data_IF_915693036933
#
_entry.id   IF_915693036933
#
_cell.length_a   1.000
_cell.length_b   1.000
_cell.length_c   1.000
_cell.angle_alpha   90.00
_cell.angle_beta   90.00
_cell.angle_gamma   90.00
#
_symmetry.space_group_name_H-M   'P 1'
#
loop_
_entity.id
_entity.type
_entity.pdbx_description
1 polymer ?
#
# COMPACT_ATOMS: atom_id res chain seq x y z
N UNK A 1 -1.24 13.22 -9.97
CA UNK A 1 -3.05 12.72 -10.14
C UNK A 1 -3.54 12.16 -9.11
N UNK A 2 -4.39 12.57 -8.93
CA UNK A 2 -5.67 12.46 -8.16
C UNK A 2 -6.49 11.36 -8.20
N UNK A 3 -6.50 10.71 -6.30
CA UNK A 3 -7.12 9.42 -6.34
C UNK A 3 -9.02 9.61 -6.73
N UNK A 4 -8.75 8.47 -7.27
CA UNK A 4 -10.72 8.24 -7.74
C UNK A 4 -11.04 7.62 -6.55
N UNK A 5 -11.48 7.80 -5.59
CA UNK A 5 -12.03 7.21 -4.36
C UNK A 5 -13.98 6.49 -4.43
N UNK A 6 -14.25 7.05 -5.32
CA UNK A 6 -15.89 6.77 -5.76
C UNK A 6 -15.62 5.22 -6.74
N UNK A 7 -14.75 4.98 -7.54
CA UNK A 7 -14.32 3.92 -8.10
C UNK A 7 -13.86 2.86 -6.71
N UNK A 8 -13.04 3.31 -5.94
CA UNK A 8 -12.54 1.98 -5.16
C UNK A 8 -14.20 1.59 -4.21
N UNK A 9 -14.87 2.81 -3.66
CA UNK A 9 -16.27 2.54 -3.50
C UNK A 9 -16.65 1.29 -4.23
N UNK A 10 -16.81 1.85 -5.26
CA UNK A 10 -17.78 1.09 -6.23
C UNK A 10 -17.60 -0.20 -6.13
N UNK A 11 -16.57 -0.78 -6.27
CA UNK A 11 -15.97 -2.48 -6.24
C UNK A 11 -15.88 -2.79 -5.03
N UNK A 12 -15.87 -2.23 -4.04
CA UNK A 12 -15.61 -2.62 -2.85
C UNK A 12 -17.60 -2.69 -2.43
N UNK A 13 -18.64 -1.86 -2.83
CA UNK A 13 -19.61 -1.83 -2.33
C UNK A 13 -20.72 -3.43 -3.23
N UNK A 14 -20.23 -3.17 -4.80
CA UNK A 14 -20.86 -3.86 -5.51
C UNK A 14 -20.28 -5.68 -4.96
N UNK A 15 -19.72 -5.82 -4.59
CA UNK A 15 -18.85 -6.81 -3.86
C UNK A 15 -19.45 -7.35 -2.34
N UNK A 16 -20.58 -7.89 -1.95
CA UNK A 16 -21.39 -8.28 -0.58
C UNK A 16 -20.15 -8.89 0.37
N UNK A 17 -19.29 -9.35 -0.58
CA UNK A 17 -18.05 -9.73 0.75
C UNK A 17 -16.77 -9.03 0.60
N UNK A 18 -16.28 -8.54 -0.30
CA UNK A 18 -15.70 -7.14 0.02
C UNK A 18 -16.17 -6.12 1.36
N UNK A 19 -17.27 -6.14 0.71
CA UNK A 19 -18.50 -5.09 1.91
C UNK A 19 -18.49 -5.53 3.59
N UNK A 20 -18.90 -6.36 3.38
CA UNK A 20 -18.48 -6.97 4.98
C UNK A 20 -17.12 -6.82 5.78
N UNK A 21 -16.39 -6.97 4.46
CA UNK A 21 -14.98 -6.92 5.21
C UNK A 21 -14.30 -5.47 5.37
N UNK A 22 -14.84 -4.63 4.56
CA UNK A 22 -14.65 -3.24 4.47
C UNK A 22 -15.30 -2.85 5.82
N UNK A 23 -16.46 -3.08 6.27
CA UNK A 23 -17.40 -3.08 7.19
C UNK A 23 -16.57 -3.15 8.31
N UNK A 24 -16.18 -4.39 8.72
CA UNK A 24 -15.21 -5.06 9.54
C UNK A 24 -14.03 -4.30 10.00
N UNK A 25 -13.37 -4.21 8.80
CA UNK A 25 -12.57 -3.35 9.11
C UNK A 25 -12.62 -2.28 9.11
N UNK A 26 -13.89 -1.12 9.00
CA UNK A 26 -13.49 0.14 9.90
C UNK A 26 -14.07 0.42 11.40
N UNK A 27 -15.05 -0.78 11.19
CA UNK A 27 -15.24 -1.14 12.70
C UNK A 27 -14.60 -1.17 14.10
N UNK A 28 -13.14 -2.29 13.31
CA UNK A 28 -11.96 -2.97 14.50
C UNK A 28 -10.95 -2.53 14.33
N UNK A 29 -10.67 -1.77 13.67
CA UNK A 29 -9.12 -0.95 13.02
C UNK A 29 -8.92 0.54 13.77
N UNK A 30 -7.60 0.40 14.34
CA UNK A 30 -7.47 1.34 15.47
C UNK A 30 -6.49 2.45 14.73
N UNK A 31 -6.15 1.85 13.65
CA UNK A 31 -5.20 2.83 12.46
C UNK A 31 -5.94 3.84 12.03
N UNK A 32 -7.00 3.76 11.34
CA UNK A 32 -7.61 4.63 10.66
C UNK A 32 -7.52 5.89 10.75
N UNK A 33 -7.44 6.76 11.57
CA UNK A 33 -6.98 8.26 11.91
C UNK A 33 -5.86 8.30 12.26
N UNK A 34 -4.34 7.50 12.14
CA UNK A 34 -3.18 7.72 11.66
C UNK A 34 -2.69 8.52 11.01
N UNK A 35 -2.05 9.65 11.44
CA UNK A 35 -1.44 10.63 10.31
C UNK A 35 -1.00 9.89 9.18
N UNK A 36 0.06 9.28 8.84
CA UNK A 36 0.22 8.31 7.39
C UNK A 36 -0.78 7.00 7.30
N UNK A 37 -0.18 6.06 8.39
CA UNK A 37 -0.91 4.29 7.76
C UNK A 37 -2.40 4.63 8.23
N UNK A 38 -2.98 5.28 7.04
CA UNK A 38 -4.36 5.54 7.66
C UNK A 38 -5.28 5.07 6.57
N UNK A 39 -7.01 5.34 6.98
CA UNK A 39 -7.57 4.88 5.45
C UNK A 39 -7.30 5.29 3.83
N UNK A 40 -7.15 6.42 4.08
CA UNK A 40 -6.76 6.95 2.85
C UNK A 40 -5.25 6.17 2.10
N UNK A 41 -4.61 6.15 2.54
CA UNK A 41 -3.42 4.86 2.27
C UNK A 41 -3.96 3.79 1.96
N UNK A 42 -4.55 3.20 2.72
CA UNK A 42 -5.11 1.85 2.15
C UNK A 42 -6.42 2.16 1.19
N UNK A 43 -7.05 2.68 0.67
CA UNK A 43 -7.99 3.43 -0.37
C UNK A 43 -6.53 3.46 -1.37
N UNK A 44 -6.04 3.99 -1.24
CA UNK A 44 -4.65 4.78 -2.47
C UNK A 44 -4.02 3.19 -3.23
N UNK A 45 -3.65 2.14 -2.47
CA UNK A 45 -3.32 1.06 -2.80
C UNK A 45 -4.57 0.03 -3.41
N UNK A 46 -5.83 0.48 -2.78
CA UNK A 46 -6.71 -0.32 -3.55
C UNK A 46 -7.33 -0.05 -4.71
N UNK A 47 -6.66 1.38 -5.02
CA UNK A 47 -6.61 2.09 -6.40
C UNK A 47 -6.15 1.43 -7.47
N UNK A 48 -4.68 1.68 -6.96
CA UNK A 48 -4.14 1.16 -7.83
C UNK A 48 -3.85 -0.50 -8.27
N UNK A 49 -4.52 -0.98 -7.16
CA UNK A 49 -5.00 -2.97 -7.24
C UNK A 49 -5.87 -3.07 -8.62
N UNK A 50 -6.74 -2.14 -8.21
CA UNK A 50 -7.96 -2.34 -9.36
C UNK A 50 -7.37 -1.77 -10.98
N UNK A 51 -6.86 -0.28 -10.55
CA UNK A 51 -6.01 0.35 -11.78
C UNK A 51 -5.27 -1.45 -12.62
N UNK A 52 -4.02 -1.81 -12.03
CA UNK A 52 -3.72 -3.20 -12.24
C UNK A 52 -4.70 -4.23 -12.88
N UNK A 53 -5.94 -4.43 -12.25
CA UNK A 53 -6.55 -5.21 -12.65
C UNK A 53 -7.10 -5.06 -14.09
N UNK A 54 -7.54 -4.05 -14.05
CA UNK A 54 -8.39 -3.60 -15.44
C UNK A 54 -7.51 -3.68 -16.62
N UNK A 55 -6.19 -2.97 -16.59
CA UNK A 55 -5.01 -3.06 -16.86
C UNK A 55 -4.20 -4.60 -17.94
N UNK A 56 -4.21 -5.17 -17.07
CA UNK A 56 -3.97 -6.50 -17.23
C UNK A 56 -4.84 -7.23 -17.99
N UNK A 57 -6.41 -6.94 -17.97
CA UNK A 57 -7.08 -7.79 -18.65
C UNK A 57 -7.83 -6.86 -20.20
N UNK A 58 -7.50 -5.72 -20.50
CA UNK A 58 -7.74 -4.71 -21.51
C UNK A 58 -6.18 -5.01 -22.11
N UNK A 59 -4.99 -4.89 -22.09
CA UNK A 59 -3.96 -5.02 -22.41
C UNK A 59 -3.34 -6.12 -22.44
N UNK A 60 -2.54 -6.28 -23.86
CA UNK A 60 -1.80 -7.96 -24.60
C UNK A 60 -0.54 -7.58 -23.83
N UNK A 61 0.35 -6.53 -23.38
CA UNK A 61 1.33 -6.21 -23.19
C UNK A 61 1.49 -6.99 -21.91
N UNK A 62 0.84 -7.07 -20.89
CA UNK A 62 0.84 -7.90 -19.80
C UNK A 62 1.16 -9.16 -19.58
N UNK A 63 2.29 -9.37 -19.52
CA UNK A 63 2.55 -10.84 -18.75
C UNK A 63 1.71 -11.92 -18.19
N UNK A 64 1.21 -11.45 -17.60
CA UNK A 64 -0.52 -12.16 -16.69
C UNK A 64 -2.06 -11.70 -16.75
N UNK A 65 -2.95 -12.01 -16.46
CA UNK A 65 -4.09 -11.47 -16.31
C UNK A 65 -4.94 -11.89 -15.00
N UNK A 66 -5.49 -11.16 -14.44
CA UNK A 66 -5.83 -11.33 -13.13
C UNK A 66 -7.52 -11.49 -13.74
N UNK A 67 -8.31 -12.76 -12.33
CA UNK A 67 -9.67 -12.94 -12.44
C UNK A 67 -9.89 -12.31 -11.22
N UNK A 68 -11.46 -12.06 -11.36
CA UNK A 68 -12.20 -11.49 -10.20
C UNK A 68 -11.99 -12.16 -8.84
N UNK A 69 -11.72 -13.41 -8.47
CA UNK A 69 -11.00 -13.87 -7.69
C UNK A 69 -9.37 -13.62 -7.34
N UNK A 70 -8.51 -13.00 -8.36
CA UNK A 70 -7.31 -12.34 -7.75
C UNK A 70 -7.46 -11.07 -7.02
N UNK A 71 -8.81 -10.14 -7.87
CA UNK A 71 -8.94 -8.88 -7.07
C UNK A 71 -9.04 -8.83 -5.82
N UNK A 72 -9.86 -10.01 -5.73
CA UNK A 72 -10.47 -9.93 -4.34
C UNK A 72 -9.58 -10.31 -3.08
N UNK A 73 -8.76 -11.53 -3.59
CA UNK A 73 -7.46 -11.70 -2.82
C UNK A 73 -6.65 -10.04 -2.26
N UNK A 74 -6.31 -9.51 -3.40
CA UNK A 74 -5.16 -8.51 -3.32
C UNK A 74 -6.05 -7.53 -2.75
N UNK A 75 -7.36 -6.88 -2.75
CA UNK A 75 -8.20 -6.09 -2.08
C UNK A 75 -8.15 -6.26 -0.70
N UNK A 76 -8.47 -7.71 0.08
CA UNK A 76 -8.40 -7.67 0.99
C UNK A 76 -6.95 -7.77 1.68
N UNK A 77 -5.91 -8.28 0.98
CA UNK A 77 -4.64 -8.09 1.30
C UNK A 77 -4.30 -6.60 2.21
N UNK A 78 -4.78 -5.83 0.60
CA UNK A 78 -4.51 -4.56 1.20
C UNK A 78 -5.00 -3.81 2.05
N UNK A 79 -6.51 -3.87 1.95
CA UNK A 79 -7.20 -3.48 3.37
C UNK A 79 -6.56 -3.89 4.73
N UNK A 80 -5.72 -5.30 4.65
CA UNK A 80 -5.23 -5.56 6.37
C UNK A 80 -3.90 -5.22 6.58
N UNK A 81 -2.92 -5.06 5.24
CA UNK A 81 -1.89 -4.70 5.42
C UNK A 81 -1.16 -3.74 6.32
N UNK A 82 -2.09 -2.99 6.63
CA UNK A 82 -1.71 -1.95 7.94
C UNK A 82 -2.89 -2.10 9.13
N UNK A 83 -3.56 -3.15 9.04
CA UNK A 83 -4.26 -3.15 10.09
C UNK A 83 -3.84 -3.21 11.57
N UNK A 84 -4.59 -2.02 12.52
CA UNK A 84 -4.19 -1.60 13.67
C UNK A 84 -2.07 -1.49 13.82
N UNK A 85 -1.71 -1.01 12.58
CA UNK A 85 -0.78 -0.68 12.70
C UNK A 85 -0.24 0.70 13.66
N UNK A 86 1.07 0.39 14.42
CA UNK A 86 1.23 1.14 15.73
C UNK A 86 1.85 2.28 15.83
N UNK A 87 1.74 2.83 14.69
CA UNK A 87 2.70 4.57 14.26
C UNK A 87 3.80 4.45 15.47
N UNK A 88 4.76 3.43 14.47
CA UNK A 88 5.89 3.75 14.82
C UNK A 88 6.44 2.91 16.03
N UNK A 89 5.82 2.66 16.94
CA UNK A 89 6.02 2.29 18.25
C UNK A 89 6.26 1.00 18.73
N UNK A 90 5.85 -0.12 17.41
CA UNK A 90 6.57 -0.80 17.73
C UNK A 90 7.11 -1.20 16.53
N UNK A 91 8.11 -2.78 16.40
CA UNK A 91 8.58 -3.02 14.68
C UNK A 91 7.40 -3.21 14.41
N UNK A 92 8.10 -3.27 12.98
CA UNK A 92 7.27 -3.78 11.78
C UNK A 92 6.61 -5.09 11.48
N UNK A 93 8.01 -5.62 12.07
CA UNK A 93 6.93 -7.31 12.20
C UNK A 93 6.14 -7.29 13.13
N UNK A 94 5.77 -6.75 13.97
CA UNK A 94 4.67 -6.56 14.71
C UNK A 94 3.40 -6.13 14.52
N UNK A 95 3.56 -5.21 13.32
CA UNK A 95 2.75 -4.68 12.13
C UNK A 95 2.19 -5.59 11.62
N UNK A 96 2.76 -6.65 10.82
CA UNK A 96 2.45 -7.59 10.02
C UNK A 96 1.85 -8.32 11.19
N UNK A 97 2.01 -9.19 12.48
CA UNK A 97 1.39 -10.05 13.03
C UNK A 97 -0.06 -9.45 13.44
N UNK A 98 0.11 -8.16 13.72
CA UNK A 98 -1.26 -7.36 13.68
C UNK A 98 -2.05 -7.38 12.45
N UNK A 99 -1.85 -7.18 11.34
CA UNK A 99 -2.62 -7.19 9.96
C UNK A 99 -2.99 -8.71 10.10
N UNK A 100 -2.02 -9.96 10.27
CA UNK A 100 -2.54 -11.49 9.96
C UNK A 100 -3.96 -11.59 10.81
N UNK A 101 -3.37 -10.84 12.10
CA UNK A 101 -4.37 -11.89 13.13
C UNK A 101 -5.55 -10.82 12.73
N UNK A 102 -6.26 -9.23 12.52
CA UNK A 102 -6.72 -8.86 12.05
C UNK A 102 -7.62 -9.64 10.92
N UNK A 103 -7.04 -9.84 10.21
CA UNK A 103 -7.38 -10.44 8.82
C UNK A 103 -8.62 -12.07 9.40
N UNK A 104 -7.48 -12.79 10.00
CA UNK A 104 -8.05 -14.40 10.26
C UNK A 104 -9.33 -13.86 11.22
N UNK A 105 -8.99 -12.52 11.96
CA UNK A 105 -10.89 -12.49 12.71
C UNK A 105 -11.86 -12.12 11.76
N UNK A 106 -11.55 -11.32 10.97
CA UNK A 106 -12.66 -11.15 9.75
C UNK A 106 -12.79 -11.93 9.05
N UNK A 107 -11.83 -12.91 8.48
CA UNK A 107 -12.45 -13.60 7.89
C UNK A 107 -13.11 -14.76 8.85
N UNK A 108 -13.44 -14.85 10.21
CA UNK A 108 -13.84 -16.04 11.03
C UNK A 108 -15.16 -15.58 11.29
N UNK A 109 -15.37 -14.26 11.47
CA UNK A 109 -16.23 -13.37 12.02
C UNK A 109 -17.22 -13.39 10.52
N UNK A 110 -16.95 -13.25 9.47
CA UNK A 110 -17.81 -13.48 8.41
C UNK A 110 -18.29 -14.60 7.71
N UNK A 111 -17.40 -15.94 7.14
CA UNK A 111 -17.66 -17.28 6.70
C UNK A 111 -17.48 -18.54 7.82
N UNK A 112 -17.02 -17.71 9.06
CA UNK A 112 -16.71 -19.11 10.06
C UNK A 112 -15.03 -19.88 9.62
N UNK A 113 -14.75 -21.13 10.43
CA UNK A 113 -14.05 -21.85 9.74
C UNK A 113 -14.25 -22.76 8.82
N UNK A 114 -13.68 -22.64 7.51
CA UNK A 114 -13.63 -24.01 6.38
C UNK A 114 -12.25 -24.16 5.93
N UNK A 115 -11.84 -24.79 4.99
CA UNK A 115 -10.80 -25.18 4.40
C UNK A 115 -10.40 -23.99 3.74
N UNK A 116 -12.01 -23.99 2.99
CA UNK A 116 -11.40 -22.50 1.83
C UNK A 116 -11.35 -20.99 2.62
N UNK A 117 -11.52 -20.92 3.60
CA UNK A 117 -11.30 -19.81 4.70
C UNK A 117 -9.57 -20.05 4.94
N UNK A 118 -9.65 -20.98 5.32
CA UNK A 118 -7.69 -21.04 5.74
C UNK A 118 -6.72 -21.14 4.56
N UNK A 119 -7.34 -21.34 3.63
CA UNK A 119 -6.60 -21.04 2.35
C UNK A 119 -6.68 -19.65 1.71
N UNK A 120 -7.61 -19.11 1.47
CA UNK A 120 -8.11 -17.72 1.57
C UNK A 120 -7.28 -16.91 2.25
N UNK A 121 -6.96 -17.04 3.93
CA UNK A 121 -6.10 -16.59 4.89
C UNK A 121 -4.85 -16.82 4.57
N UNK A 122 -4.27 -17.95 4.30
CA UNK A 122 -3.28 -18.51 3.82
C UNK A 122 -2.00 -17.54 2.55
N UNK A 123 -3.35 -17.25 1.65
CA UNK A 123 -2.66 -16.43 0.33
C UNK A 123 -2.57 -14.87 0.86
N UNK A 124 -3.60 -14.69 1.73
CA UNK A 124 -3.67 -12.91 1.78
C UNK A 124 -2.38 -12.74 3.04
N UNK A 125 -2.46 -13.90 4.18
CA UNK A 125 -1.42 -14.03 4.72
C UNK A 125 -0.03 -13.43 3.92
N UNK A 126 0.92 -14.52 3.27
CA UNK A 126 1.62 -14.20 2.63
C UNK A 126 1.76 -12.94 2.03
N UNK A 127 0.70 -12.88 1.23
CA UNK A 127 0.89 -11.12 0.17
C UNK A 127 1.06 -10.19 1.15
N UNK A 128 0.76 -9.85 2.59
CA UNK A 128 0.53 -9.15 3.26
C UNK A 128 2.32 -9.12 4.13
N UNK A 129 2.43 -10.06 4.44
CA UNK A 129 4.19 -10.67 4.33
C UNK A 129 4.95 -9.59 3.77
N UNK A 130 5.06 -9.46 1.96
CA UNK A 130 5.54 -8.51 1.19
C UNK A 130 5.57 -7.47 1.57
N UNK A 131 4.89 -6.68 1.93
CA UNK A 131 4.81 -5.33 2.72
C UNK A 131 5.91 -4.86 3.74
N UNK A 132 5.98 -6.26 4.88
CA UNK A 132 7.07 -5.79 5.98
C UNK A 132 8.39 -4.78 5.62
N UNK A 133 8.41 -4.06 6.16
CA UNK A 133 9.83 -2.97 6.02
C UNK A 133 10.43 -3.60 7.16
N UNK A 134 12.27 -3.63 7.35
CA UNK A 134 13.11 -3.91 6.15
C UNK A 134 12.20 -4.90 5.39
N UNK A 135 12.63 -5.18 3.92
CA UNK A 135 11.94 -6.12 3.03
C UNK A 135 13.05 -7.13 3.54
N UNK A 136 12.33 -8.32 3.97
CA UNK A 136 12.84 -9.23 3.89
C UNK A 136 12.49 -10.63 3.34
N UNK A 137 12.07 -10.26 2.02
CA UNK A 137 11.55 -10.91 0.60
C UNK A 137 11.94 -10.27 -0.18
N UNK A 138 13.52 -11.11 -1.12
CA UNK A 138 14.08 -10.40 -2.40
C UNK A 138 12.78 -10.10 -3.18
N UNK A 139 12.81 -8.82 -3.96
CA UNK A 139 12.11 -8.51 -5.21
C UNK A 139 12.19 -10.20 -6.18
N UNK A 140 12.99 -10.46 -6.68
CA UNK A 140 12.97 -11.95 -7.06
C UNK A 140 12.10 -12.99 -7.19
N UNK A 141 12.32 -13.13 -5.78
CA UNK A 141 11.26 -14.06 -4.96
C UNK A 141 9.98 -13.72 -4.63
N UNK A 142 9.68 -12.65 -4.89
CA UNK A 142 8.03 -12.44 -4.72
C UNK A 142 7.29 -12.68 -5.76
N UNK A 143 6.03 -13.78 -5.19
CA UNK A 143 5.00 -14.20 -6.11
C UNK A 143 4.17 -12.60 -6.48
N UNK A 144 3.57 -13.14 -7.44
CA UNK A 144 2.91 -12.22 -8.55
C UNK A 144 1.61 -11.15 -7.47
N UNK A 145 0.87 -11.90 -6.77
CA UNK A 145 0.58 -11.24 -5.49
C UNK A 145 0.93 -10.13 -4.43
N UNK A 146 2.20 -10.67 -4.30
CA UNK A 146 3.17 -10.03 -3.23
C UNK A 146 3.77 -8.95 -3.96
N UNK A 147 4.35 -8.71 -5.36
CA UNK A 147 4.81 -7.81 -5.58
C UNK A 147 3.84 -7.14 -6.07
N UNK A 148 2.66 -7.31 -6.62
CA UNK A 148 1.48 -6.01 -6.83
C UNK A 148 0.85 -5.39 -5.41
N UNK A 149 0.84 -5.98 -4.50
CA UNK A 149 0.82 -5.37 -3.10
C UNK A 149 1.85 -4.36 -2.80
N UNK A 150 3.35 -4.55 -3.01
CA UNK A 150 4.01 -4.23 -2.42
C UNK A 150 4.47 -2.98 -3.05
N UNK A 151 4.19 -3.00 -4.63
CA UNK A 151 4.43 -1.64 -5.45
C UNK A 151 3.40 -0.92 -5.26
N UNK A 152 1.72 -0.80 -5.09
CA UNK A 152 1.00 -0.32 -4.80
C UNK A 152 0.78 0.40 -3.42
N UNK A 153 1.56 0.23 -2.65
CA UNK A 153 1.89 0.40 -1.61
C UNK A 153 2.86 1.57 -1.47
N UNK A 154 3.54 1.65 -2.33
CA UNK A 154 4.86 2.28 -2.69
C UNK A 154 4.10 3.47 -3.49
N UNK A 155 3.59 3.06 -4.91
CA UNK A 155 3.15 3.98 -5.53
C UNK A 155 1.83 4.94 -5.27
N UNK A 156 1.54 4.55 -3.55
CA UNK A 156 0.62 6.04 -3.03
C UNK A 156 1.37 7.32 -2.87
N UNK A 157 2.46 6.99 -3.12
CA UNK A 157 3.53 8.23 -2.69
C UNK A 157 3.61 9.42 -3.88
N UNK A 158 3.09 8.54 -4.90
CA UNK A 158 3.20 9.63 -6.08
C UNK A 158 1.59 10.38 -6.07
N UNK A 159 0.97 10.65 -5.34
CA UNK A 159 -0.57 11.29 -5.32
C UNK A 159 0.04 13.05 -4.90
N UNK A 160 -0.40 13.95 -5.23
CA UNK A 160 0.38 15.29 -5.49
C UNK A 160 0.27 15.79 -3.88
N UNK A 161 -1.28 15.53 -2.99
CA UNK A 161 -0.78 16.08 -1.47
C UNK A 161 -0.03 14.90 -0.75
N UNK A 162 -0.09 13.90 -1.39
CA UNK A 162 0.93 12.53 -0.11
C UNK A 162 2.32 12.89 0.01
N UNK A 163 2.76 13.34 -0.92
CA UNK A 163 4.71 13.48 -0.52
C UNK A 163 4.21 14.43 1.10
N UNK A 164 3.60 15.56 0.89
CA UNK A 164 3.87 16.24 2.10
C UNK A 164 2.98 15.19 3.75
N UNK A 165 2.32 14.77 2.89
CA UNK A 165 1.63 14.15 4.58
C UNK A 165 2.64 12.77 4.81
N UNK A 166 2.69 11.92 3.60
CA UNK A 166 3.81 11.34 4.37
C UNK A 166 4.84 11.73 4.96
N UNK A 167 5.61 12.71 4.42
CA UNK A 167 6.65 13.49 5.26
C UNK A 167 6.21 13.72 6.97
N UNK A 168 5.18 14.91 6.54
CA UNK A 168 4.96 15.00 8.27
C UNK A 168 4.05 13.72 8.73
N UNK A 169 3.17 12.76 8.18
CA UNK A 169 2.60 11.98 8.44
C UNK A 169 3.76 10.82 9.52
N UNK A 170 4.64 10.47 8.95
CA UNK A 170 5.40 9.55 9.45
C UNK A 170 6.50 10.19 10.71
N UNK A 171 6.43 11.44 10.09
CA UNK A 171 7.84 12.49 11.08
C UNK A 171 6.64 12.54 12.84
N UNK A 172 5.21 12.57 13.15
CA UNK A 172 4.57 12.65 13.96
C UNK A 172 4.07 11.47 14.34
N UNK A 173 3.76 10.24 13.06
CA UNK A 173 3.83 8.91 13.78
C UNK A 173 5.29 8.01 15.02
N UNK A 174 6.13 8.48 14.32
CA UNK A 174 7.54 8.11 14.59
C UNK A 174 7.82 8.94 15.69
N UNK A 175 7.67 10.52 15.94
CA UNK A 175 8.10 11.41 16.81
C UNK A 175 9.28 11.55 16.84
N UNK A 176 9.63 11.97 15.25
CA UNK A 176 10.81 12.21 14.78
C UNK A 176 11.05 13.41 15.01
N UNK A 177 12.65 13.85 15.54
CA UNK A 177 13.19 15.50 16.00
C UNK A 177 13.43 15.67 14.60
N UNK A 178 14.24 14.71 13.80
CA UNK A 178 14.92 15.61 12.63
C UNK A 178 14.23 15.43 11.19
N UNK A 179 13.71 16.42 10.81
CA UNK A 179 12.71 16.22 9.81
C UNK A 179 13.52 16.04 8.19
N UNK A 180 15.16 16.53 8.71
CA UNK A 180 15.76 16.91 7.59
C UNK A 180 15.98 15.50 7.42
N UNK A 181 16.60 14.52 8.34
CA UNK A 181 17.27 12.85 8.46
C UNK A 181 15.66 12.56 7.72
N UNK A 182 14.96 12.49 7.87
CA UNK A 182 13.72 12.09 7.86
C UNK A 182 13.68 12.09 6.52
N UNK A 183 13.25 13.07 5.83
CA UNK A 183 13.33 13.53 4.70
C UNK A 183 14.50 12.73 3.45
N UNK A 184 15.52 13.27 3.84
CA UNK A 184 16.41 12.32 2.79
C UNK A 184 16.46 10.81 3.03
N UNK A 185 16.11 9.80 3.59
CA UNK A 185 15.80 8.55 3.98
C UNK A 185 14.97 8.35 3.21
N UNK A 186 13.20 9.14 3.00
CA UNK A 186 12.18 8.35 2.79
C UNK A 186 12.55 8.91 1.13
N UNK A 187 13.60 9.97 0.89
CA UNK A 187 13.84 10.07 -0.56
C UNK A 187 14.51 9.34 -0.99
N UNK A 188 15.96 8.92 -0.68
CA UNK A 188 16.31 7.62 -0.95
C UNK A 188 15.56 6.58 -1.18
N UNK A 189 14.64 5.88 -0.22
CA UNK A 189 13.97 4.94 0.03
C UNK A 189 12.66 4.86 -1.40
N UNK A 190 12.12 5.93 -1.51
CA UNK A 190 11.26 5.96 -2.65
C UNK A 190 11.75 5.63 -4.05
N UNK A 191 12.93 6.68 -4.19
CA UNK A 191 13.89 6.74 -5.29
C UNK A 191 14.23 5.42 -5.79
N UNK A 192 14.98 4.38 -4.37
CA UNK A 192 15.50 3.22 -4.84
C UNK A 192 14.52 1.73 -5.21
N UNK A 193 13.20 1.82 -4.56
CA UNK A 193 11.83 1.52 -4.60
C UNK A 193 11.81 1.21 -5.88
N UNK A 194 11.17 2.83 -6.04
CA UNK A 194 10.86 3.07 -7.83
C UNK A 194 11.62 2.58 -8.88
N UNK A 195 13.12 2.52 -8.93
CA UNK A 195 14.02 1.57 -9.74
C UNK A 195 13.93 0.76 -10.00
N UNK A 196 13.49 -0.45 -8.49
CA UNK A 196 13.34 -1.88 -8.17
C UNK A 196 11.86 -2.44 -9.01
N UNK A 197 10.83 -1.25 -9.20
CA UNK A 197 9.29 -1.63 -9.82
C UNK A 197 9.54 -3.04 -11.37
N UNK A 198 8.66 -3.97 -10.93
CA UNK A 198 8.64 -4.41 -12.50
C UNK A 198 7.59 -4.84 -12.99
N UNK A 199 6.43 -4.41 -12.29
CA UNK A 199 5.08 -4.14 -12.92
C UNK A 199 5.00 -3.40 -14.38
N UNK A 200 4.67 -3.42 -15.35
CA UNK A 200 3.99 -2.44 -16.25
C UNK A 200 3.32 -1.11 -16.00
N UNK A 201 2.49 -1.34 -15.21
CA UNK A 201 1.61 -0.46 -14.56
C UNK A 201 2.43 0.52 -13.81
N UNK A 202 3.21 0.43 -12.91
CA UNK A 202 4.07 1.00 -12.20
C UNK A 202 5.55 1.93 -12.95
N UNK A 203 5.71 0.91 -13.72
CA UNK A 203 7.05 1.45 -14.72
C UNK A 203 6.57 2.81 -15.78
N UNK A 204 5.49 2.34 -15.68
CA UNK A 204 4.57 3.97 -16.39
C UNK A 204 3.89 4.86 -15.83
N UNK A 205 3.42 4.39 -14.61
CA UNK A 205 2.91 5.74 -13.31
C UNK A 205 4.11 6.44 -12.65
N UNK A 206 5.38 5.70 -12.92
CA UNK A 206 6.42 6.30 -12.16
C UNK A 206 6.68 7.40 -13.13
N UNK A 207 7.06 6.83 -14.73
CA UNK A 207 7.67 7.63 -15.61
C UNK A 207 6.59 8.99 -15.88
N UNK A 208 5.72 8.64 -16.07
CA UNK A 208 4.49 10.16 -16.24
C UNK A 208 4.61 11.09 -14.77
N UNK A 209 4.67 10.33 -13.32
CA UNK A 209 4.72 11.09 -12.28
C UNK A 209 6.10 11.46 -12.05
N UNK A 210 7.19 11.32 -12.52
CA UNK A 210 8.47 11.21 -11.36
C UNK A 210 8.90 12.83 -11.40
N UNK A 211 8.92 12.87 -12.93
CA UNK A 211 8.94 14.95 -12.79
C UNK A 211 8.72 15.63 -11.45
N UNK A 212 6.79 15.21 -11.96
CA UNK A 212 6.50 16.29 -10.65
C UNK A 212 6.61 16.02 -9.48
N UNK A 213 6.99 14.24 -9.04
CA UNK A 213 7.36 13.71 -7.84
C UNK A 213 8.71 14.64 -7.54
N UNK A 214 9.91 14.38 -8.30
CA UNK A 214 11.30 15.30 -7.88
C UNK A 214 10.64 16.67 -7.88
N UNK A 215 9.92 17.35 -8.63
CA UNK A 215 9.99 18.83 -8.55
C UNK A 215 9.26 19.11 -7.21
N UNK A 216 9.07 18.10 -6.91
CA UNK A 216 7.37 18.50 -5.13
C UNK A 216 8.59 18.20 -4.47
N UNK A 217 9.53 17.14 -4.06
CA UNK A 217 10.17 16.65 -3.50
C UNK A 217 11.56 17.92 -2.90
N UNK A 218 12.01 18.22 -4.00
CA UNK A 218 12.98 19.15 -4.41
C UNK A 218 12.31 20.59 -3.82
N UNK A 219 11.16 20.88 -4.01
CA UNK A 219 10.85 22.36 -3.17
C UNK A 219 10.57 22.44 -1.69
N UNK A 220 10.29 21.17 -1.30
CA UNK A 220 9.95 20.54 -0.17
C UNK A 220 11.17 20.45 0.86
N UNK A 221 11.98 20.21 -0.24
CA UNK A 221 13.98 20.21 0.32
C UNK A 221 14.20 21.68 0.55
N UNK A 222 13.97 22.31 -0.61
CA UNK A 222 14.06 23.81 0.20
C UNK A 222 13.77 24.64 1.23
N UNK A 223 12.09 24.10 1.67
CA UNK A 223 11.38 24.77 2.62
C UNK A 223 12.35 24.24 4.11
N UNK A 224 12.88 22.79 3.68
CA UNK A 224 13.63 22.62 5.21
C UNK A 224 15.01 23.20 5.09
N UNK A 225 15.39 23.70 4.35
CA UNK A 225 16.74 24.43 4.49
C UNK A 225 17.63 23.67 3.75
N UNK A 226 17.29 22.43 2.52
CA UNK A 226 18.21 21.63 1.65
C UNK A 226 19.19 22.41 0.76
N UNK A 227 19.92 22.64 0.44
CA UNK A 227 20.20 23.11 -0.99
C UNK A 227 19.77 22.02 -1.78
N UNK A 228 19.65 21.79 -3.41
CA UNK A 228 19.54 21.03 -4.55
C UNK A 228 20.45 20.06 -3.74
N UNK A 229 18.90 18.33 -4.09
CA UNK A 229 19.75 17.51 -3.65
C UNK A 229 20.38 16.96 -5.43
N UNK A 230 20.95 17.08 -5.60
CA UNK A 230 21.90 17.08 -6.70
C UNK A 230 21.63 15.43 -7.42
N UNK A 231 20.89 15.52 -8.56
CA UNK A 231 20.87 14.49 -9.30
C UNK A 231 22.10 13.51 -9.61
#
# INVERSE_FOLDING_TARGET
MKLDFDKVFKYIIENAELNKAFQYYTEHCNSLTLPYHNLNHTLGMIYHIICIYENSRRRDDYTFKLEIGDLHILILSALFHDFNHSGGRFSDEVNIHNAKEGLKSCLNSIYGESDEIKYLYSVCSLTIEATQYPYIIENKDLSLYQRILRECDILVVLYDDYITHRIYGLAEEMKCQDMIQLYAKEYEFIITAMRKMELVYSKELWRSESEKFLNTYNLFGKVLGFGKINN
#
